data_IF_602393059908
#
_entry.id   IF_602393059908
#
_cell.length_a   1.000
_cell.length_b   1.000
_cell.length_c   1.000
_cell.angle_alpha   90.00
_cell.angle_beta   90.00
_cell.angle_gamma   90.00
#
_symmetry.space_group_name_H-M   'P 1'
#
loop_
_entity.id
_entity.type
_entity.pdbx_description
1 polymer ?
#
# COMPACT_ATOMS: atom_id res chain seq x y z
N UNK A 1 -0.22 -2.53 -2.51
CA UNK A 1 0.76 -2.88 -3.35
C UNK A 1 -0.04 -3.20 -4.74
N UNK A 2 -1.04 -4.49 -4.66
CA UNK A 2 -1.29 -4.48 -5.99
C UNK A 2 -1.96 -3.82 -7.07
N UNK A 3 -2.89 -2.53 -6.20
CA UNK A 3 -3.23 -1.49 -6.79
C UNK A 3 -2.02 -0.44 -7.18
N UNK A 4 -1.49 0.16 -6.76
CA UNK A 4 0.00 0.64 -6.92
C UNK A 4 0.77 0.21 -8.53
N UNK A 5 0.99 -1.10 -7.90
CA UNK A 5 1.63 -1.80 -9.41
C UNK A 5 1.17 -1.73 -10.96
N UNK A 6 -0.39 -1.90 -10.33
CA UNK A 6 -1.39 -1.79 -12.21
C UNK A 6 -1.36 -0.65 -12.25
N UNK A 7 -1.69 0.41 -11.39
CA UNK A 7 -1.70 1.98 -11.65
C UNK A 7 -0.14 2.38 -12.52
N UNK A 8 1.42 2.10 -11.97
CA UNK A 8 2.63 2.27 -12.30
C UNK A 8 2.70 1.99 -14.01
N UNK A 9 1.79 0.14 -13.62
CA UNK A 9 1.55 0.10 -15.55
C UNK A 9 0.45 0.45 -16.20
N UNK A 10 0.24 1.58 -15.93
CA UNK A 10 -0.72 2.08 -16.67
C UNK A 10 -2.25 2.44 -16.67
N UNK A 11 -2.65 1.01 -15.71
CA UNK A 11 -3.83 0.30 -15.19
C UNK A 11 -4.49 1.64 -14.28
N UNK A 12 -5.41 2.08 -13.99
CA UNK A 12 -6.08 2.92 -12.87
C UNK A 12 -7.27 2.22 -12.42
N UNK A 13 -7.60 1.31 -13.50
CA UNK A 13 -8.94 -0.05 -12.94
C UNK A 13 -8.77 -0.98 -12.89
N UNK A 14 -8.53 -1.86 -11.77
CA UNK A 14 -7.57 -2.47 -11.45
C UNK A 14 -8.82 -3.67 -10.53
N UNK A 15 -9.30 -5.24 -11.27
CA UNK A 15 -10.11 -6.24 -10.49
C UNK A 15 -8.55 -6.97 -9.83
N UNK A 16 -9.30 -6.57 -8.33
CA UNK A 16 -8.53 -7.32 -7.08
C UNK A 16 -9.60 -8.16 -6.17
N UNK A 17 -9.20 -8.82 -6.27
CA UNK A 17 -9.89 -10.09 -5.53
C UNK A 17 -11.54 -10.26 -6.27
N UNK A 18 -11.85 -10.24 -6.96
CA UNK A 18 -12.84 -9.85 -7.99
C UNK A 18 -13.67 -8.56 -7.83
N UNK A 19 -12.84 -7.12 -6.82
CA UNK A 19 -14.04 -6.63 -6.75
C UNK A 19 -12.89 -5.08 -7.90
N UNK A 20 -13.34 -4.25 -8.04
CA UNK A 20 -12.99 -3.17 -9.20
C UNK A 20 -12.34 -2.33 -8.03
N UNK A 21 -11.27 -2.40 -8.36
CA UNK A 21 -10.61 -1.24 -7.27
C UNK A 21 -10.30 -0.21 -8.24
N UNK A 22 -10.22 1.10 -7.47
CA UNK A 22 -9.99 2.87 -7.93
C UNK A 22 -8.86 3.33 -6.65
N UNK A 23 -8.45 4.19 -7.41
CA UNK A 23 -7.28 5.10 -6.51
C UNK A 23 -8.02 5.31 -5.13
N UNK A 24 -9.29 5.28 -4.76
CA UNK A 24 -9.68 5.81 -2.84
C UNK A 24 -9.83 4.75 -2.47
N UNK A 25 -9.52 3.25 -3.47
CA UNK A 25 -9.36 2.18 -2.23
C UNK A 25 -8.21 2.10 -1.96
N UNK A 26 -7.21 2.44 -2.90
CA UNK A 26 -5.74 2.43 -2.33
C UNK A 26 -5.41 3.65 -1.52
N UNK A 27 -5.93 4.67 -1.23
CA UNK A 27 -6.05 6.02 -0.21
C UNK A 27 -6.59 5.38 1.22
N UNK A 28 -7.65 5.30 0.61
CA UNK A 28 -8.11 4.48 2.42
C UNK A 28 -7.15 3.51 2.85
N UNK A 29 -6.91 2.38 2.02
CA UNK A 29 -5.96 1.70 2.70
C UNK A 29 -4.55 2.05 3.41
N UNK A 30 -3.71 3.20 3.05
CA UNK A 30 -2.57 3.54 3.11
C UNK A 30 -2.98 3.96 4.29
N UNK A 31 -3.86 4.92 4.42
CA UNK A 31 -4.19 6.19 5.42
C UNK A 31 -4.50 5.44 6.54
N UNK A 32 -5.33 4.35 6.46
CA UNK A 32 -5.92 3.24 7.50
C UNK A 32 -4.30 2.97 8.45
N UNK A 33 -3.05 2.51 7.19
CA UNK A 33 -1.94 1.92 8.03
C UNK A 33 -1.06 2.60 8.63
N UNK A 34 -1.39 4.29 8.00
CA UNK A 34 -0.79 5.72 7.80
C UNK A 34 -1.23 5.56 9.59
N UNK A 35 -2.40 5.82 9.96
CA UNK A 35 -2.59 6.42 11.16
C UNK A 35 -3.20 5.49 11.91
N UNK A 36 -2.94 4.00 12.29
CA UNK A 36 -2.67 2.82 12.78
C UNK A 36 -1.51 2.70 13.55
N UNK A 37 0.11 3.42 12.75
CA UNK A 37 1.54 3.61 13.27
C UNK A 37 1.51 3.99 14.37
N UNK A 38 0.90 5.67 14.30
CA UNK A 38 0.37 6.71 14.98
C UNK A 38 -0.37 6.36 15.89
N UNK A 39 -1.51 6.11 15.95
CA UNK A 39 -2.56 6.05 16.89
C UNK A 39 -2.38 5.09 18.07
N UNK A 40 -2.43 5.42 19.74
CA UNK A 40 -2.37 4.26 20.61
C UNK A 40 -3.44 3.41 20.27
N UNK A 41 -4.37 3.51 19.46
CA UNK A 41 -5.51 2.62 19.18
C UNK A 41 -5.25 1.74 18.05
N UNK A 42 -4.04 1.80 17.29
CA UNK A 42 -3.86 0.59 16.41
C UNK A 42 -3.43 0.12 16.69
N UNK A 43 -3.99 -1.41 17.68
CA UNK A 43 -3.53 -2.11 17.68
C UNK A 43 -4.43 -3.42 17.06
N UNK A 44 -3.46 -4.71 16.67
CA UNK A 44 -4.67 -5.87 15.98
C UNK A 44 -4.92 -6.69 17.30
N UNK A 45 -5.80 -7.04 16.44
CA UNK A 45 -6.92 -7.89 17.20
C UNK A 45 -6.33 -9.40 18.60
N UNK A 46 -4.96 -9.59 18.08
CA UNK A 46 -4.31 -10.43 18.46
C UNK A 46 -3.35 -9.47 19.93
N UNK A 47 -3.67 -8.43 19.81
CA UNK A 47 -2.81 -7.39 20.94
C UNK A 47 -1.48 -6.45 20.47
N UNK A 48 -1.19 -6.67 19.23
CA UNK A 48 0.22 -6.26 18.56
C UNK A 48 -0.10 -4.92 18.47
N UNK A 49 0.65 -3.95 19.16
CA UNK A 49 0.45 -2.49 18.33
C UNK A 49 1.73 -2.82 16.89
N UNK A 50 0.71 -2.09 16.26
CA UNK A 50 1.01 -1.78 14.74
C UNK A 50 1.82 -0.69 14.96
N UNK A 51 3.18 -0.69 14.15
CA UNK A 51 4.41 -0.73 14.65
C UNK A 51 5.25 -0.25 12.75
N UNK A 52 5.80 0.92 12.39
CA UNK A 52 6.31 0.71 11.41
C UNK A 52 7.27 -0.48 10.99
N UNK A 53 7.90 -1.39 11.69
CA UNK A 53 8.89 -2.56 12.07
C UNK A 53 8.01 -3.83 11.09
N UNK A 54 6.44 -3.61 12.15
CA UNK A 54 5.42 -4.55 11.69
C UNK A 54 5.11 -4.31 10.30
N UNK A 55 4.75 -3.05 9.72
CA UNK A 55 4.13 -2.74 8.46
C UNK A 55 4.76 -3.73 7.33
N UNK A 56 6.32 -2.65 7.82
CA UNK A 56 7.44 -3.44 6.29
C UNK A 56 7.55 -4.77 6.70
N UNK A 57 7.20 -6.06 7.38
CA UNK A 57 7.70 -6.96 7.49
C UNK A 57 6.12 -7.58 7.17
N UNK A 58 5.08 -7.09 7.02
CA UNK A 58 3.90 -7.43 6.26
C UNK A 58 4.00 -6.92 4.48
N UNK A 59 4.82 -5.78 4.52
CA UNK A 59 4.82 -5.40 2.81
C UNK A 59 5.50 -6.47 2.39
N UNK A 60 6.74 -6.76 2.84
CA UNK A 60 7.24 -7.94 2.27
C UNK A 60 7.08 -9.11 1.96
N UNK A 61 6.10 -9.51 2.99
CA UNK A 61 5.27 -10.53 3.07
C UNK A 61 3.94 -10.77 1.68
N UNK A 62 3.73 -9.25 1.77
CA UNK A 62 2.42 -9.66 0.45
C UNK A 62 3.10 -9.13 -0.70
N UNK A 63 4.43 -8.57 -0.71
CA UNK A 63 4.79 -8.37 -2.14
C UNK A 63 5.51 -10.17 -2.87
N UNK A 64 5.62 -10.42 -1.88
CA UNK A 64 6.07 -11.93 -2.24
C UNK A 64 4.73 -12.68 -2.63
N UNK A 65 3.87 -12.42 -1.81
CA UNK A 65 2.16 -13.23 -2.62
C UNK A 65 1.83 -12.46 -3.89
N UNK A 66 2.10 -11.64 -3.69
CA UNK A 66 1.77 -10.54 -5.08
C UNK A 66 2.48 -10.72 -6.61
N UNK A 67 3.78 -11.09 -6.31
CA UNK A 67 4.43 -12.29 -7.51
C UNK A 67 4.40 -13.28 -7.68
N UNK A 68 3.90 -14.26 -6.69
CA UNK A 68 3.64 -15.45 -6.90
C UNK A 68 2.06 -15.87 -7.55
N UNK A 69 1.22 -14.43 -7.54
CA UNK A 69 0.08 -14.62 -8.33
C UNK A 69 -0.03 -14.64 -9.93
N UNK A 70 1.24 -14.50 -9.97
CA UNK A 70 1.08 -13.70 -12.02
C UNK A 70 0.66 -12.97 -11.95
N UNK A 71 0.26 -12.11 -11.06
CA UNK A 71 -0.27 -10.47 -11.55
C UNK A 71 0.77 -9.59 -12.36
N UNK A 72 0.80 -8.73 -13.71
CA UNK A 72 1.51 -8.09 -13.90
C UNK A 72 1.55 -6.77 -13.44
N UNK A 73 2.74 -6.23 -13.39
CA UNK A 73 2.86 -4.23 -12.92
C UNK A 73 4.01 -4.38 -12.24
N UNK A 74 4.57 -3.29 -11.85
CA UNK A 74 5.76 -2.81 -11.03
C UNK A 74 5.86 -2.63 -10.12
N UNK A 75 5.61 -3.80 -9.01
CA UNK A 75 5.45 -4.11 -7.32
C UNK A 75 6.56 -3.80 -7.09
N UNK A 76 7.40 -3.82 -6.90
CA UNK A 76 8.71 -3.66 -6.06
C UNK A 76 8.64 -2.21 -6.03
N UNK A 77 8.29 -1.55 -6.93
CA UNK A 77 8.81 0.30 -6.81
C UNK A 77 6.99 0.62 -6.82
N UNK A 78 6.11 -0.41 -6.38
CA UNK A 78 5.01 -0.33 -5.79
C UNK A 78 4.97 0.08 -4.00
N UNK A 79 5.58 -1.03 -3.92
CA UNK A 79 6.25 -1.56 -2.36
C UNK A 79 6.78 -0.60 -1.53
N UNK A 80 7.96 -0.20 -2.11
CA UNK A 80 8.34 1.10 -1.61
C UNK A 80 7.84 2.61 -1.77
N UNK A 81 6.80 2.89 -2.78
CA UNK A 81 6.08 3.93 -2.57
C UNK A 81 4.96 3.77 -1.61
N UNK A 82 4.24 2.54 -1.55
CA UNK A 82 3.45 2.06 0.02
C UNK A 82 4.31 2.51 1.09
N UNK A 83 5.39 1.34 1.31
CA UNK A 83 6.47 1.86 2.66
C UNK A 83 6.78 3.25 2.92
N UNK A 84 6.66 4.02 1.97
CA UNK A 84 7.37 5.54 2.49
C UNK A 84 5.97 6.24 2.51
N UNK A 85 5.11 5.69 1.69
CA UNK A 85 4.03 6.57 2.50
C UNK A 85 3.04 6.44 3.55
N UNK A 86 2.79 5.08 3.88
CA UNK A 86 2.56 4.98 4.73
C UNK A 86 3.09 4.89 6.41
N UNK A 87 4.93 4.79 6.22
CA UNK A 87 5.64 5.51 7.24
C UNK A 87 5.94 6.49 7.96
N UNK A 88 5.91 7.68 6.56
CA UNK A 88 6.54 9.07 6.64
C UNK A 88 5.97 9.54 7.63
N UNK A 89 6.75 10.81 8.52
CA UNK A 89 5.87 11.57 9.55
C UNK A 89 4.73 12.52 9.18
N UNK A 90 4.51 12.97 7.86
CA UNK A 90 4.08 13.80 6.93
C UNK A 90 2.84 13.10 6.23
N UNK A 91 1.72 13.15 6.17
CA UNK A 91 0.64 12.67 5.46
C UNK A 91 0.82 13.42 4.29
N UNK A 92 1.53 12.89 3.11
CA UNK A 92 0.91 12.89 1.88
C UNK A 92 -0.38 13.10 1.42
N UNK A 93 -0.35 13.99 1.03
CA UNK A 93 -2.28 14.27 0.37
C UNK A 93 -2.58 13.67 -0.43
N UNK A 94 -2.06 13.18 -1.54
CA UNK A 94 -2.51 12.22 -2.06
C UNK A 94 -2.05 11.43 -3.07
N UNK A 95 -1.92 9.22 -3.01
CA UNK A 95 -1.07 8.60 -3.67
C UNK A 95 -0.39 8.92 -5.19
N UNK A 96 -1.52 9.81 -5.29
CA UNK A 96 -1.64 10.16 -6.86
C UNK A 96 -0.09 11.06 -7.43
N UNK A 97 0.34 12.28 -6.52
CA UNK A 97 1.17 12.67 -6.46
C UNK A 97 2.65 12.05 -6.46
N UNK A 98 3.01 10.79 -5.60
CA UNK A 98 4.60 10.49 -6.10
C UNK A 98 4.56 9.41 -6.91
N UNK A 99 3.19 8.69 -7.46
CA UNK A 99 3.21 7.65 -8.53
C UNK A 99 3.06 8.67 -9.52
N UNK A 100 2.51 9.73 -9.76
CA UNK A 100 2.15 10.65 -11.01
C UNK A 100 4.32 11.19 -11.40
N UNK A 101 5.28 10.97 -10.56
CA UNK A 101 6.44 11.98 -10.50
C UNK A 101 7.29 10.09 -11.24
N UNK A 102 6.69 8.69 -11.26
CA UNK A 102 7.47 7.55 -11.83
C UNK A 102 6.55 7.13 -13.55
N UNK A 103 5.75 8.15 -14.01
CA UNK A 103 5.34 7.85 -15.38
C UNK A 103 5.68 8.85 -16.21
#
# INVERSE_FOLDING_TARGET
>A
IHYLGAWLAGNGCVPIHNLMEDAATAEISRSQVWQWIRSPKGVLDDGRKVTTELVRAFIMEELAKVKASGAEGHFDRASQIFDQMSTADGFTEFLTLPLYEEV
#
